data_IF_439259236356
#
_entry.id   IF_439259236356
#
_cell.length_a   1.000
_cell.length_b   1.000
_cell.length_c   1.000
_cell.angle_alpha   90.00
_cell.angle_beta   90.00
_cell.angle_gamma   90.00
#
_symmetry.space_group_name_H-M   'P 1'
#
loop_
_entity.id
_entity.type
_entity.pdbx_description
1 polymer ?
#
# COMPACT_ATOMS: atom_id res chain seq x y z
N UNK A 1 -9.07 9.46 -9.61
CA UNK A 1 -9.98 8.44 -8.88
C UNK A 1 -11.12 8.92 -9.33
N UNK A 2 -11.93 7.66 -9.78
CA UNK A 2 -13.28 7.74 -9.78
C UNK A 2 -14.04 7.92 -8.08
N UNK A 3 -15.10 8.81 -8.20
CA UNK A 3 -15.99 9.37 -6.75
C UNK A 3 -17.15 7.86 -6.84
N UNK A 4 -17.88 8.02 -7.97
CA UNK A 4 -18.77 7.02 -7.98
C UNK A 4 -18.94 5.36 -9.24
N UNK A 5 -17.82 5.24 -9.56
CA UNK A 5 -17.54 4.21 -10.22
C UNK A 5 -18.34 4.39 -11.76
N UNK A 6 -18.03 5.68 -12.58
CA UNK A 6 -19.26 5.93 -13.91
C UNK A 6 -18.36 5.69 -14.62
N UNK A 7 -18.78 5.16 -16.11
CA UNK A 7 -18.09 5.08 -17.51
C UNK A 7 -17.56 6.62 -17.64
N UNK A 8 -18.36 7.54 -17.54
CA UNK A 8 -17.79 9.10 -17.63
C UNK A 8 -15.87 9.15 -17.17
N UNK A 9 -16.53 9.22 -15.63
CA UNK A 9 -15.34 9.55 -14.71
C UNK A 9 -14.13 7.91 -15.63
N UNK A 10 -14.46 6.93 -15.62
CA UNK A 10 -13.44 5.97 -16.12
C UNK A 10 -12.58 6.52 -17.03
N UNK A 11 -13.43 6.79 -18.08
CA UNK A 11 -12.65 7.74 -19.40
C UNK A 11 -12.23 9.03 -19.04
N UNK A 12 -12.31 9.78 -18.19
CA UNK A 12 -11.67 10.86 -17.73
C UNK A 12 -10.04 10.55 -17.17
N UNK A 13 -10.29 9.23 -16.58
CA UNK A 13 -9.37 8.91 -15.54
C UNK A 13 -8.18 8.24 -16.32
N UNK A 14 -8.59 7.34 -17.04
CA UNK A 14 -7.75 6.36 -18.54
C UNK A 14 -7.40 8.11 -19.15
N UNK A 15 -7.68 8.44 -19.41
CA UNK A 15 -7.44 10.25 -20.39
C UNK A 15 -6.27 10.70 -19.41
N UNK A 16 -6.35 11.25 -18.22
CA UNK A 16 -5.25 11.38 -17.26
C UNK A 16 -4.44 10.33 -17.22
N UNK A 17 -4.43 9.43 -17.24
CA UNK A 17 -3.24 8.36 -16.95
C UNK A 17 -2.58 8.48 -18.03
N UNK A 18 -3.12 8.92 -19.79
CA UNK A 18 -2.33 8.82 -20.37
C UNK A 18 -0.60 10.13 -20.40
N UNK A 19 -1.04 10.72 -19.49
CA UNK A 19 0.00 11.84 -19.19
C UNK A 19 1.52 10.97 -18.52
N UNK A 20 1.14 9.60 -18.06
CA UNK A 20 2.08 9.29 -17.62
C UNK A 20 2.52 8.04 -18.49
N UNK A 21 2.41 8.11 -20.11
CA UNK A 21 3.08 7.60 -20.89
C UNK A 21 4.65 8.53 -21.20
N UNK A 22 5.74 7.31 -20.83
CA UNK A 22 7.08 8.16 -21.35
C UNK A 22 7.19 8.99 -23.01
N UNK A 23 8.05 9.61 -23.21
CA UNK A 23 8.57 9.96 -24.63
C UNK A 23 8.79 8.84 -25.15
N UNK A 24 9.04 7.80 -24.50
CA UNK A 24 9.76 6.03 -25.40
C UNK A 24 8.70 5.38 -25.40
N UNK A 25 7.24 6.29 -25.61
CA UNK A 25 6.06 5.33 -25.53
C UNK A 25 5.57 4.28 -24.48
N UNK A 26 6.57 4.48 -23.60
CA UNK A 26 6.18 3.24 -22.68
C UNK A 26 5.10 3.40 -21.83
N UNK A 27 3.85 2.19 -21.34
CA UNK A 27 3.06 2.74 -20.94
C UNK A 27 3.85 1.94 -19.14
N UNK A 28 3.00 2.33 -18.34
CA UNK A 28 3.22 1.83 -16.41
C UNK A 28 2.42 1.46 -16.22
N UNK A 29 2.14 0.09 -15.68
CA UNK A 29 1.11 -0.70 -15.68
C UNK A 29 0.90 -0.71 -14.24
N UNK A 30 -0.87 -0.71 -13.85
CA UNK A 30 -1.03 -0.37 -12.77
C UNK A 30 -1.61 -1.73 -11.82
N UNK A 31 -1.34 -1.95 -11.04
CA UNK A 31 -2.12 -3.02 -10.27
C UNK A 31 -3.04 -2.12 -9.29
N UNK A 32 -4.29 -2.92 -8.96
CA UNK A 32 -5.24 -2.22 -8.58
C UNK A 32 -6.15 -3.07 -7.29
N UNK A 33 -6.03 -2.49 -6.22
CA UNK A 33 -7.02 -2.75 -4.99
C UNK A 33 -8.29 -2.24 -5.22
N UNK A 34 -9.25 -3.43 -4.43
CA UNK A 34 -10.64 -3.14 -4.74
C UNK A 34 -11.13 -1.91 -3.20
N UNK A 35 -11.44 -0.78 -3.83
CA UNK A 35 -11.72 0.17 -2.30
C UNK A 35 -13.40 0.18 -2.28
N UNK A 36 -13.63 1.46 -1.30
CA UNK A 36 -14.83 1.62 -1.48
C UNK A 36 -15.81 2.34 -2.36
N UNK A 37 -15.24 2.94 -3.42
CA UNK A 37 -15.95 3.90 -4.58
C UNK A 37 -16.60 3.58 -5.60
N UNK A 38 -15.61 2.38 -5.88
CA UNK A 38 -15.93 1.40 -7.10
C UNK A 38 -17.55 0.68 -7.17
N UNK A 39 -18.16 0.38 -7.51
CA UNK A 39 -19.32 -0.30 -7.55
C UNK A 39 -19.84 -1.69 -7.02
N UNK A 40 -18.99 -2.63 -7.60
CA UNK A 40 -18.86 -3.89 -7.60
C UNK A 40 -17.54 -4.13 -8.00
N UNK A 41 -16.72 -5.60 -8.48
CA UNK A 41 -15.84 -5.77 -8.29
C UNK A 41 -15.61 -5.81 -10.31
N UNK A 42 -16.97 -5.62 -10.62
CA UNK A 42 -16.47 -5.53 -12.65
C UNK A 42 -16.19 -4.65 -13.28
N UNK A 43 -16.23 -3.24 -12.62
CA UNK A 43 -15.55 -2.26 -13.24
C UNK A 43 -13.66 -2.55 -13.61
N UNK A 44 -13.18 -2.93 -11.98
CA UNK A 44 -11.97 -3.14 -11.82
C UNK A 44 -11.36 -4.41 -12.99
N UNK A 45 -12.30 -5.76 -13.00
CA UNK A 45 -12.37 -6.74 -13.79
C UNK A 45 -12.56 -6.01 -15.59
N UNK A 46 -13.21 -5.19 -15.78
CA UNK A 46 -13.40 -5.07 -16.61
C UNK A 46 -12.06 -3.92 -17.67
N UNK A 47 -11.71 -2.99 -16.76
CA UNK A 47 -10.66 -2.20 -17.24
C UNK A 47 -9.24 -3.10 -16.62
N UNK A 48 -8.77 -3.59 -15.86
CA UNK A 48 -7.60 -4.09 -15.34
C UNK A 48 -7.31 -5.82 -14.76
N UNK A 49 -8.31 -6.29 -15.45
CA UNK A 49 -7.98 -7.75 -15.66
C UNK A 49 -7.70 -8.72 -14.36
N UNK A 50 -8.52 -7.92 -13.05
CA UNK A 50 -8.20 -8.55 -12.35
C UNK A 50 -9.35 -9.73 -11.98
N UNK A 51 -8.98 -10.93 -10.94
CA UNK A 51 -9.90 -11.42 -10.43
C UNK A 51 -11.36 -11.56 -10.40
N UNK A 52 -12.27 -12.37 -11.06
CA UNK A 52 -13.87 -12.23 -10.96
C UNK A 52 -14.27 -13.23 -10.07
N UNK A 53 -15.10 -13.24 -8.91
CA UNK A 53 -15.66 -12.25 -8.25
C UNK A 53 -15.00 -11.58 -6.91
N UNK A 54 -13.52 -12.23 -7.12
CA UNK A 54 -13.29 -11.90 -5.46
C UNK A 54 -12.29 -10.95 -5.39
N UNK A 55 -11.98 -9.94 -6.26
CA UNK A 55 -10.81 -9.29 -6.47
C UNK A 55 -9.70 -9.04 -5.93
N UNK A 56 -9.42 -10.04 -5.70
CA UNK A 56 -8.28 -10.17 -4.65
C UNK A 56 -7.24 -11.23 -5.15
N UNK A 57 -5.88 -10.83 -5.50
CA UNK A 57 -4.92 -11.78 -6.36
C UNK A 57 -3.10 -10.93 -5.83
N UNK A 58 -2.35 -12.34 -6.26
CA UNK A 58 -1.31 -11.74 -6.05
C UNK A 58 -0.06 -12.06 -7.24
N UNK A 59 0.97 -10.75 -7.36
CA UNK A 59 1.66 -10.95 -8.66
C UNK A 59 3.26 -11.31 -8.35
N UNK A 60 3.99 -11.90 -9.13
CA UNK A 60 5.17 -11.65 -8.55
C UNK A 60 6.14 -10.76 -9.81
N UNK A 61 7.32 -10.13 -9.16
CA UNK A 61 7.98 -9.04 -9.84
C UNK A 61 9.84 -9.81 -9.76
N UNK A 62 10.18 -9.29 -11.06
CA UNK A 62 11.58 -9.87 -11.01
C UNK A 62 12.46 -11.25 -10.51
N UNK A 63 11.21 -12.23 -10.54
CA UNK A 63 11.08 -13.62 -10.83
C UNK A 63 10.71 -13.75 -9.03
N UNK A 64 11.44 -14.38 -7.83
CA UNK A 64 11.39 -14.43 -6.67
C UNK A 64 12.12 -13.22 -5.87
N UNK A 65 11.85 -11.62 -6.32
CA UNK A 65 12.30 -10.71 -6.14
C UNK A 65 11.48 -10.42 -4.92
N UNK A 66 9.77 -10.50 -5.60
CA UNK A 66 8.70 -9.19 -4.89
C UNK A 66 7.31 -10.38 -4.73
N UNK A 67 6.98 -10.73 -3.80
CA UNK A 67 5.40 -11.10 -4.27
C UNK A 67 4.64 -9.95 -3.39
N UNK A 68 3.81 -9.15 -4.31
CA UNK A 68 2.96 -8.23 -3.73
C UNK A 68 1.24 -8.87 -3.83
N UNK A 69 0.78 -8.94 -2.77
CA UNK A 69 -0.75 -9.77 -2.26
C UNK A 69 -1.04 -8.64 -2.15
N UNK A 70 -2.54 -8.52 -3.86
CA UNK A 70 -4.39 -6.94 -3.15
C UNK A 70 -5.00 -8.10 -2.67
N UNK A 71 -4.99 -7.42 -1.14
CA UNK A 71 -6.20 -7.89 -0.62
C UNK A 71 -7.66 -7.00 -1.30
N UNK A 72 -8.37 -7.52 -0.80
CA UNK A 72 -9.83 -6.50 -1.19
C UNK A 72 -10.81 -6.42 0.27
N UNK A 73 -10.46 -5.65 0.86
CA UNK A 73 -11.55 -4.59 1.87
C UNK A 73 -12.90 -4.74 2.14
N UNK A 74 -13.42 -4.87 0.67
CA UNK A 74 -14.67 -4.72 0.86
C UNK A 74 -15.67 -6.55 0.92
N UNK A 75 -14.98 -6.96 0.93
CA UNK A 75 -15.34 -8.78 1.01
C UNK A 75 -14.53 -8.93 2.29
N UNK A 76 -14.87 -10.34 3.30
CA UNK A 76 -14.97 -10.70 4.24
C UNK A 76 -13.78 -10.80 4.03
N UNK A 77 -12.53 -10.06 5.44
CA UNK A 77 -11.77 -10.40 5.47
C UNK A 77 -11.20 -12.07 6.35
N UNK A 78 -11.63 -12.76 6.88
CA UNK A 78 -11.77 -13.78 6.98
C UNK A 78 -12.51 -15.12 5.72
N UNK A 79 -12.66 -16.18 6.40
CA UNK A 79 -12.86 -16.81 5.50
C UNK A 79 -12.33 -17.44 4.76
N UNK A 80 -12.58 -17.57 2.92
CA UNK A 80 -11.71 -18.02 2.33
C UNK A 80 -10.72 -16.96 1.46
N UNK A 81 -11.04 -15.32 1.74
CA UNK A 81 -10.16 -14.53 1.46
C UNK A 81 -8.37 -14.73 2.47
N UNK A 82 -8.99 -15.02 3.93
CA UNK A 82 -8.04 -15.40 4.56
C UNK A 82 -7.38 -16.63 4.37
N UNK A 83 -8.22 -18.29 3.80
CA UNK A 83 -7.34 -19.03 4.12
C UNK A 83 -6.60 -19.10 2.26
N UNK A 84 -7.46 -18.36 1.64
CA UNK A 84 -6.18 -17.95 0.59
C UNK A 84 -5.02 -17.20 1.08
N UNK A 85 -4.95 -16.16 1.56
CA UNK A 85 -3.79 -15.23 1.80
C UNK A 85 -2.60 -16.61 2.20
N UNK A 86 -2.69 -17.05 3.65
CA UNK A 86 -2.11 -18.02 4.28
C UNK A 86 -1.93 -19.09 3.62
N UNK A 87 -2.69 -19.37 2.67
CA UNK A 87 -1.70 -19.95 1.28
C UNK A 87 -0.79 -19.37 0.54
N UNK A 88 -0.77 -18.23 0.13
CA UNK A 88 -0.47 -17.38 -0.95
C UNK A 88 0.90 -17.21 -0.08
N UNK A 89 1.34 -16.55 0.76
CA UNK A 89 2.13 -16.40 1.83
C UNK A 89 2.91 -17.62 2.51
N UNK A 90 2.63 -19.26 2.26
CA UNK A 90 3.03 -20.08 2.63
C UNK A 90 3.88 -20.37 0.72
N UNK A 91 3.46 -20.19 -0.07
CA UNK A 91 4.07 -20.63 -1.59
C UNK A 91 5.27 -19.26 -1.66
N UNK A 92 4.86 -18.55 -0.51
CA UNK A 92 5.89 -17.36 -1.04
C UNK A 92 7.05 -17.02 -0.01
N UNK A 93 7.39 -18.31 0.57
CA UNK A 93 8.41 -18.13 1.44
C UNK A 93 9.91 -18.32 0.69
N UNK A 94 10.12 -18.92 -0.61
CA UNK A 94 10.74 -18.41 -1.48
C UNK A 94 11.15 -16.89 -1.70
N UNK A 95 10.38 -16.19 -2.08
CA UNK A 95 10.72 -14.59 -2.12
C UNK A 95 11.28 -13.99 -1.00
N UNK A 96 12.32 -12.85 -1.51
CA UNK A 96 13.01 -11.97 -0.88
C UNK A 96 12.44 -10.64 -0.24
N UNK A 97 11.38 -10.52 -0.92
CA UNK A 97 10.58 -9.48 -0.51
C UNK A 97 8.90 -9.79 -0.74
N UNK A 98 8.05 -9.60 0.45
CA UNK A 98 6.59 -10.04 0.39
C UNK A 98 5.74 -8.60 1.29
N UNK A 99 4.84 -8.60 -0.36
CA UNK A 99 4.16 -7.26 0.64
C UNK A 99 2.76 -7.44 0.10
N UNK A 100 2.13 -6.21 1.00
CA UNK A 100 0.83 -6.39 1.21
C UNK A 100 0.26 -5.09 0.33
N UNK A 101 -0.61 -5.29 -0.34
CA UNK A 101 -1.41 -3.84 -0.71
C UNK A 101 -3.15 -3.75 -0.54
N UNK A 102 -3.76 -2.88 0.06
CA UNK A 102 -5.32 -2.83 0.63
C UNK A 102 -6.07 -1.58 0.80
N UNK A 103 -6.84 -1.88 0.21
CA UNK A 103 -7.99 -0.32 0.56
C UNK A 103 -8.02 0.54 2.05
N UNK A 104 -8.99 0.03 3.31
CA UNK A 104 -8.96 0.58 4.01
C UNK A 104 -7.66 -0.41 5.22
N UNK A 105 -7.24 0.74 5.68
CA UNK A 105 -6.29 0.49 6.71
C UNK A 105 -6.88 -0.26 7.79
N UNK A 106 -5.66 -0.75 8.17
CA UNK A 106 -6.13 -1.48 9.87
C UNK A 106 -6.21 -0.73 11.16
N UNK A 107 -5.16 0.01 10.88
CA UNK A 107 -5.41 1.51 12.09
C UNK A 107 -5.23 3.02 11.26
N UNK A 108 -6.26 3.69 10.66
CA UNK A 108 -5.82 5.28 10.02
C UNK A 108 -5.58 5.58 10.99
N UNK A 109 -4.73 7.07 10.68
CA UNK A 109 -4.43 7.88 11.31
C UNK A 109 -4.86 9.15 11.38
N UNK A 110 -6.10 9.45 11.23
CA UNK A 110 -7.03 10.39 11.53
C UNK A 110 -8.37 10.00 12.21
N UNK A 111 -9.05 10.20 12.77
CA UNK A 111 -10.01 10.52 14.01
C UNK A 111 -11.32 10.19 13.08
N UNK A 112 -11.71 10.56 11.71
CA UNK A 112 -12.77 10.61 11.06
C UNK A 112 -13.33 8.75 10.57
N UNK A 113 -11.87 8.16 10.40
CA UNK A 113 -12.45 6.53 10.30
C UNK A 113 -11.91 5.34 11.29
N UNK A 114 -13.07 4.06 11.40
CA UNK A 114 -13.26 3.78 12.11
C UNK A 114 -11.77 2.77 12.49
N UNK A 115 -10.82 2.53 13.33
CA UNK A 115 -10.39 1.02 13.06
C UNK A 115 -10.84 -0.25 12.85
N UNK A 116 -9.79 -1.20 12.24
CA UNK A 116 -10.30 -2.16 11.44
C UNK A 116 -10.31 -3.84 12.30
N UNK A 117 -10.22 -3.82 13.36
CA UNK A 117 -10.18 -5.41 13.98
C UNK A 117 -9.96 -6.23 13.46
N UNK A 118 -11.22 -6.39 12.55
CA UNK A 118 -11.16 -7.74 11.14
C UNK A 118 -10.11 -8.05 10.59
N UNK A 119 -9.41 -6.59 10.10
CA UNK A 119 -8.55 -7.14 9.13
C UNK A 119 -7.01 -7.25 10.04
N UNK A 120 -6.96 -6.57 11.03
CA UNK A 120 -5.99 -6.93 12.37
C UNK A 120 -5.80 -8.40 12.68
N UNK A 121 -7.38 -8.94 13.35
CA UNK A 121 -7.47 -10.90 13.68
C UNK A 121 -7.39 -11.17 12.53
N UNK A 122 -7.57 -11.20 11.13
CA UNK A 122 -7.13 -12.07 9.76
C UNK A 122 -6.11 -12.15 9.26
N UNK A 123 -5.30 -11.00 9.22
CA UNK A 123 -4.43 -10.51 8.32
C UNK A 123 -2.97 -10.13 8.91
N UNK A 124 -2.83 -9.00 9.98
CA UNK A 124 -1.80 -9.06 10.77
C UNK A 124 -0.55 -10.56 11.30
N UNK A 125 -1.37 -11.35 12.09
CA UNK A 125 -1.25 -12.41 12.66
C UNK A 125 -0.22 -13.54 11.10
N UNK A 126 -0.88 -13.72 9.91
CA UNK A 126 0.00 -13.55 8.98
C UNK A 126 0.89 -13.15 8.49
N UNK A 127 0.90 -11.62 8.47
CA UNK A 127 1.77 -10.81 8.24
C UNK A 127 3.00 -10.79 9.17
N UNK A 128 3.05 -11.11 10.51
CA UNK A 128 4.00 -11.49 11.63
C UNK A 128 4.25 -12.95 11.30
N UNK A 129 4.06 -14.22 10.24
CA UNK A 129 4.15 -15.23 10.90
C UNK A 129 4.96 -15.78 9.68
N UNK A 130 4.74 -14.82 8.61
CA UNK A 130 5.49 -15.13 7.03
C UNK A 130 6.04 -13.84 6.52
N UNK A 131 6.48 -12.81 7.63
CA UNK A 131 7.58 -11.99 7.21
C UNK A 131 7.08 -10.96 6.29
N UNK A 132 5.42 -10.23 6.52
CA UNK A 132 5.42 -9.37 5.20
C UNK A 132 5.74 -7.94 5.94
N UNK A 133 7.35 -7.52 4.48
CA UNK A 133 7.51 -6.32 5.46
C UNK A 133 7.26 -4.96 5.22
N UNK A 134 6.40 -4.95 4.19
CA UNK A 134 5.60 -3.77 3.39
C UNK A 134 4.40 -4.17 3.46
N UNK A 135 3.07 -2.92 3.59
CA UNK A 135 1.91 -3.64 3.92
C UNK A 135 1.24 -1.69 3.47
N UNK A 136 0.78 -1.64 1.94
CA UNK A 136 0.46 -0.22 1.16
C UNK A 136 -0.81 -0.09 1.84
N UNK A 137 -1.68 1.05 2.53
CA UNK A 137 -2.77 1.37 2.90
C UNK A 137 -3.47 2.55 2.20
N UNK A 138 -4.55 2.63 2.20
CA UNK A 138 -5.33 3.65 1.54
C UNK A 138 -6.10 3.92 2.15
N UNK A 139 -7.72 4.70 1.94
CA UNK A 139 -8.85 5.46 2.35
C UNK A 139 -9.07 6.55 3.00
N UNK A 140 -8.14 6.48 3.97
CA UNK A 140 -8.21 7.69 4.99
C UNK A 140 -8.01 9.22 4.46
N UNK A 141 -7.37 9.11 3.47
CA UNK A 141 -6.26 10.78 2.71
C UNK A 141 -5.88 11.22 4.14
N UNK A 142 -5.00 10.46 4.57
CA UNK A 142 -3.55 10.93 5.27
C UNK A 142 -2.40 10.50 4.87
N UNK A 143 -0.98 11.12 5.14
CA UNK A 143 0.39 10.68 4.78
C UNK A 143 0.57 10.02 6.53
N UNK A 144 0.71 8.24 6.55
CA UNK A 144 1.21 7.39 7.18
C UNK A 144 2.27 6.68 6.73
N UNK A 145 3.40 6.63 8.12
CA UNK A 145 4.86 6.09 8.45
C UNK A 145 5.02 5.23 9.52
N UNK A 146 4.90 4.04 9.52
CA UNK A 146 5.02 3.28 10.91
C UNK A 146 6.68 3.13 11.29
N UNK A 147 6.65 2.86 12.09
CA UNK A 147 8.34 1.53 12.60
C UNK A 147 7.81 0.60 11.88
N UNK A 148 8.70 -0.42 11.91
CA UNK A 148 8.36 -1.74 12.09
C UNK A 148 7.02 -2.48 13.40
N UNK A 149 6.39 -2.75 12.90
CA UNK A 149 5.17 -3.27 14.10
C UNK A 149 5.10 -4.84 13.95
N UNK A 150 4.66 -5.60 15.02
CA UNK A 150 3.58 -6.61 14.98
C UNK A 150 2.37 -6.68 15.62
N UNK A 151 1.52 -7.56 15.12
CA UNK A 151 1.00 -7.75 16.30
C UNK A 151 1.11 -8.60 17.49
N UNK A 152 0.62 -7.94 18.53
CA UNK A 152 0.60 -8.33 19.78
C UNK A 152 -0.31 -7.43 21.33
N UNK A 153 -0.46 -7.98 22.16
CA UNK A 153 -1.36 -8.30 23.22
C UNK A 153 -0.22 -8.19 24.54
N UNK A 154 1.05 -7.59 24.37
CA UNK A 154 2.05 -7.34 25.50
C UNK A 154 2.30 -6.37 26.19
N UNK A 155 2.21 -6.26 27.22
CA UNK A 155 2.72 -4.88 27.69
C UNK A 155 3.44 -4.09 26.79
N UNK A 156 3.22 -2.36 27.07
CA UNK A 156 3.92 -2.12 25.82
C UNK A 156 2.90 -1.59 24.31
N UNK A 157 2.07 -2.83 24.42
CA UNK A 157 1.41 -2.61 22.71
C UNK A 157 0.50 -2.01 22.94
N UNK A 158 -0.18 -0.79 21.79
CA UNK A 158 -1.11 -0.24 21.43
C UNK A 158 -1.65 0.17 20.20
N UNK A 159 -2.61 0.27 20.07
CA UNK A 159 -4.04 -0.68 18.85
C UNK A 159 -3.84 -2.14 18.52
N UNK A 160 -3.25 -2.76 19.37
CA UNK A 160 -3.06 -4.19 19.29
C UNK A 160 -1.72 -4.44 18.34
N UNK A 161 -1.04 -3.33 18.70
CA UNK A 161 0.53 -3.80 17.87
C UNK A 161 1.34 -2.87 18.71
N UNK A 162 2.68 -3.60 18.83
CA UNK A 162 4.06 -3.24 18.82
C UNK A 162 5.16 -3.23 17.92
N UNK A 163 6.09 -2.03 18.38
CA UNK A 163 7.23 -2.05 17.86
C UNK A 163 8.23 -3.46 17.96
N UNK A 164 8.65 -3.61 16.67
CA UNK A 164 9.63 -4.87 16.44
C UNK A 164 10.68 -4.81 15.38
N UNK A 165 11.07 -4.47 15.42
CA UNK A 165 12.50 -3.91 14.04
C UNK A 165 12.84 -4.75 13.60
N UNK A 166 12.77 -6.60 13.95
CA UNK A 166 13.38 -7.62 13.33
C UNK A 166 12.57 -8.31 12.70
N UNK A 167 11.35 -8.10 12.64
CA UNK A 167 10.12 -8.79 12.24
C UNK A 167 8.96 -8.86 12.25
N UNK A 168 8.67 -7.01 12.14
CA UNK A 168 7.34 -6.21 11.91
C UNK A 168 7.29 -5.84 10.65
N UNK A 169 5.82 -5.66 10.23
CA UNK A 169 5.82 -5.25 9.56
C UNK A 169 5.59 -3.81 8.82
N UNK A 170 6.30 -2.79 8.39
CA UNK A 170 5.76 -1.08 7.81
C UNK A 170 4.80 -1.38 7.06
N UNK A 171 4.00 -0.34 7.63
CA UNK A 171 2.66 0.00 7.47
C UNK A 171 2.98 1.91 6.60
N UNK A 172 2.59 1.97 5.31
CA UNK A 172 2.52 3.24 4.42
C UNK A 172 1.84 3.47 3.90
N UNK A 173 1.55 4.93 3.74
CA UNK A 173 0.02 4.97 2.53
C UNK A 173 -0.73 6.27 3.34
N UNK A 174 -2.08 5.72 3.16
CA UNK A 174 -3.13 5.64 3.59
C UNK A 174 -4.07 7.05 2.44
N UNK A 175 -3.67 6.98 1.26
CA UNK A 175 -4.28 7.20 0.30
C UNK A 175 -4.64 8.93 -0.11
N UNK A 176 -3.21 9.61 -0.37
CA UNK A 176 -3.00 10.81 -0.44
C UNK A 176 -2.70 11.04 -2.15
N UNK A 177 -3.42 10.31 -3.03
CA UNK A 177 -2.81 10.88 -4.33
C UNK A 177 -3.56 11.92 -4.99
N UNK A 178 -5.16 12.40 -4.70
CA UNK A 178 -5.52 13.69 -4.60
C UNK A 178 -7.05 13.70 -4.20
N UNK A 179 -7.57 12.71 -3.45
CA UNK A 179 -8.96 12.93 -2.68
C UNK A 179 -8.56 14.03 -2.04
N UNK A 180 -10.13 14.97 -1.60
CA UNK A 180 -9.81 15.45 -0.25
C UNK A 180 -8.80 15.42 1.05
N UNK A 181 -8.17 15.79 1.16
CA UNK A 181 -7.61 15.54 2.59
C UNK A 181 -7.73 15.68 3.53
N UNK A 182 -7.44 14.63 4.66
CA UNK A 182 -8.28 15.04 6.18
C UNK A 182 -7.64 15.20 7.30
N UNK A 183 -7.61 15.30 8.59
CA UNK A 183 -6.74 16.36 9.56
C UNK A 183 -6.21 14.91 9.66
N UNK A 184 -4.68 14.66 9.91
CA UNK A 184 -3.78 13.53 10.39
C UNK A 184 -3.59 14.22 12.07
N UNK A 185 -4.91 13.66 12.51
CA UNK A 185 -4.90 13.67 14.55
C UNK A 185 -5.18 12.40 15.21
N UNK A 186 -4.64 11.13 14.83
CA UNK A 186 -4.53 10.16 15.31
C UNK A 186 -3.43 9.41 15.32
N UNK A 187 -2.53 9.77 15.72
CA UNK A 187 -0.82 9.20 15.77
C UNK A 187 -1.40 8.38 16.64
N UNK A 188 -0.51 6.86 16.75
CA UNK A 188 -0.68 6.14 17.44
C UNK A 188 1.05 5.92 18.09
N UNK A 189 1.52 4.81 18.99
CA UNK A 189 2.65 5.19 19.72
C UNK A 189 3.95 4.79 18.89
N UNK A 190 3.37 3.70 17.94
CA UNK A 190 4.34 3.26 16.90
C UNK A 190 4.65 4.00 15.48
N UNK A 191 3.56 4.94 15.82
CA UNK A 191 4.21 6.08 13.88
C UNK A 191 4.89 6.58 14.30
N UNK A 192 6.16 6.44 13.18
CA UNK A 192 6.90 7.21 12.83
C UNK A 192 6.98 8.41 12.38
N UNK A 193 5.82 8.20 11.07
CA UNK A 193 5.79 10.02 10.76
C UNK A 193 4.20 10.14 10.16
N UNK A 194 3.44 11.45 10.16
CA UNK A 194 2.37 10.91 9.51
C UNK A 194 2.36 12.57 9.48
N UNK A 195 1.30 12.73 8.15
CA UNK A 195 0.84 14.48 7.83
C UNK A 195 -0.35 14.48 7.06
N UNK A 196 -0.96 15.56 6.40
CA UNK A 196 -1.98 16.36 5.85
C UNK A 196 -1.19 16.88 4.78
N UNK A 197 -1.04 16.03 3.45
CA UNK A 197 -0.57 16.76 2.15
C UNK A 197 -0.54 15.52 0.97
N UNK A 198 -0.83 15.99 -0.24
CA UNK A 198 -0.93 14.95 -1.16
C UNK A 198 0.70 14.42 -1.43
N UNK A 199 0.75 12.91 -1.62
CA UNK A 199 1.95 12.65 -1.76
C UNK A 199 1.68 11.30 -2.85
N UNK A 200 2.77 10.37 -3.41
CA UNK A 200 3.19 9.30 -3.68
C UNK A 200 4.13 8.36 -3.28
N UNK A 201 4.48 6.95 -2.77
CA UNK A 201 4.70 6.44 -1.98
C UNK A 201 6.07 6.19 -3.10
N UNK A 202 7.66 6.37 -3.79
CA UNK A 202 8.01 5.69 -4.62
C UNK A 202 8.89 4.94 -3.66
N UNK A 203 8.71 2.94 -4.06
CA UNK A 203 9.25 2.26 -4.06
C UNK A 203 10.56 1.35 -4.64
N UNK A 204 11.68 1.07 -4.32
CA UNK A 204 12.94 0.58 -4.86
C UNK A 204 13.07 -0.36 -3.89
N UNK A 205 13.53 -1.45 -5.02
CA UNK A 205 13.05 -2.71 -4.33
C UNK A 205 14.38 -3.73 -4.79
N UNK A 206 15.30 -3.91 -4.43
CA UNK A 206 16.50 -4.99 -4.64
C UNK A 206 16.43 -5.66 -3.46
N UNK A 207 17.23 -6.98 -4.20
CA UNK A 207 17.58 -8.56 -3.10
C UNK A 207 17.98 -8.05 -1.64
N UNK A 208 18.80 -7.44 -1.38
CA UNK A 208 18.66 -6.75 -0.03
C UNK A 208 19.08 -5.88 0.63
N UNK A 209 17.93 -4.99 -0.26
CA UNK A 209 18.06 -3.65 0.34
C UNK A 209 15.96 -3.27 -0.19
N UNK A 210 15.60 -2.65 0.74
CA UNK A 210 14.35 -1.68 0.17
C UNK A 210 14.68 -0.76 0.66
N UNK A 211 13.94 0.27 -0.36
CA UNK A 211 14.17 1.89 0.12
C UNK A 211 12.75 2.50 -0.52
N UNK A 212 12.28 3.29 0.33
CA UNK A 212 10.84 3.65 0.49
C UNK A 212 11.16 5.48 0.38
N UNK A 213 10.04 6.15 -0.17
CA UNK A 213 10.57 7.51 -0.47
C UNK A 213 8.82 8.04 -0.38
N UNK A 214 8.71 9.38 0.31
CA UNK A 214 6.76 10.28 -0.03
C UNK A 214 8.08 10.84 -0.76
N UNK A 215 7.12 11.28 -2.34
CA UNK A 215 7.22 12.25 -3.13
C UNK A 215 5.62 12.65 -3.00
N UNK A 216 5.80 14.29 -2.51
CA UNK A 216 4.59 14.92 -2.32
C UNK A 216 4.53 16.23 -3.04
N UNK A 217 3.33 16.74 -3.38
CA UNK A 217 3.25 17.90 -4.71
C UNK A 217 3.72 18.98 -4.02
N UNK A 218 4.00 18.89 -3.03
CA UNK A 218 5.07 19.93 -2.23
C UNK A 218 6.24 19.93 -2.17
N UNK A 219 7.20 18.88 -2.54
CA UNK A 219 8.02 18.47 -3.14
C UNK A 219 9.00 19.37 -4.60
N UNK A 220 9.35 20.31 -4.11
CA UNK A 220 10.58 20.93 -4.88
C UNK A 220 11.69 19.79 -5.50
N UNK A 221 11.89 20.15 -7.02
CA UNK A 221 12.91 19.42 -7.45
C UNK A 221 13.23 18.43 -7.22
N UNK A 222 12.05 17.80 -7.58
CA UNK A 222 12.38 15.92 -8.13
C UNK A 222 12.42 16.04 -9.52
N UNK A 223 13.72 15.85 -10.07
CA UNK A 223 13.60 15.41 -11.56
C UNK A 223 13.73 14.02 -11.97
N UNK A 224 13.14 13.99 -13.26
CA UNK A 224 12.86 12.53 -13.54
C UNK A 224 14.20 11.90 -13.89
N UNK A 225 14.00 10.74 -13.55
CA UNK A 225 15.08 9.89 -13.55
C UNK A 225 15.91 9.50 -14.60
N UNK A 226 16.95 9.70 -15.07
CA UNK A 226 18.21 9.29 -16.19
C UNK A 226 17.78 8.01 -16.74
N UNK A 227 17.71 6.86 -15.70
CA UNK A 227 17.38 5.38 -15.83
C UNK A 227 16.37 4.93 -14.92
N UNK A 228 15.26 4.16 -15.23
CA UNK A 228 14.41 3.14 -14.53
C UNK A 228 15.12 2.39 -13.10
N UNK A 229 16.54 2.41 -13.29
CA UNK A 229 16.95 1.66 -12.03
C UNK A 229 17.76 2.87 -11.17
N UNK A 230 17.64 3.79 -11.39
CA UNK A 230 17.85 4.85 -10.97
C UNK A 230 17.27 5.55 -9.94
N UNK A 231 17.56 5.92 -8.60
CA UNK A 231 16.61 6.57 -7.72
C UNK A 231 16.53 8.03 -8.58
N UNK A 232 15.61 8.86 -8.35
CA UNK A 232 15.66 10.12 -9.12
C UNK A 232 16.83 10.99 -7.86
N UNK A 233 17.53 11.89 -8.69
CA UNK A 233 18.23 12.85 -7.66
C UNK A 233 17.30 13.75 -7.33
N UNK A 234 17.10 13.87 -6.21
CA UNK A 234 16.39 15.43 -5.63
C UNK A 234 17.13 15.92 -4.32
N UNK A 235 17.35 16.50 -3.69
CA UNK A 235 18.28 17.32 -2.83
C UNK A 235 16.72 17.28 -1.39
N UNK A 236 15.36 17.17 -1.48
CA UNK A 236 14.63 16.92 -1.24
C UNK A 236 13.90 15.60 -0.85
N UNK A 237 13.98 14.42 -1.14
CA UNK A 237 13.22 13.71 -0.55
C UNK A 237 13.74 14.09 1.19
N UNK A 238 11.99 14.13 1.46
CA UNK A 238 12.01 14.18 3.01
C UNK A 238 12.06 12.50 3.30
N UNK A 239 13.75 11.94 3.96
CA UNK A 239 14.19 11.23 3.76
C UNK A 239 13.88 10.44 4.88
N UNK A 240 12.70 9.35 5.49
CA UNK A 240 12.94 8.40 5.85
C UNK A 240 13.72 7.10 5.36
N UNK A 241 14.61 7.53 4.94
CA UNK A 241 15.75 6.09 4.69
C UNK A 241 16.10 5.25 5.60
N UNK A 242 15.14 4.36 5.52
CA UNK A 242 15.90 3.27 6.35
C UNK A 242 15.53 2.19 5.38
N UNK A 243 16.49 1.32 5.22
CA UNK A 243 16.42 0.10 4.97
C UNK A 243 15.39 -0.88 5.42
N UNK A 244 14.12 -1.19 4.88
CA UNK A 244 13.93 -2.05 6.06
C UNK A 244 14.58 -3.19 5.49
N UNK A 245 15.39 -3.87 6.64
CA UNK A 245 16.38 -5.04 5.97
C UNK A 245 15.73 -6.05 5.63
#
# INVERSE_FOLDING_TARGET
MTATDTGPEWLLWLDDWQYTIGNDGRITPVVVARGNHEMDNRSLQEIFDIPYPDAYYALSFGGNLLRLLTLNTMAASGGDQKTWLERELTGAKGFTWRFAQYHHAMRPHTTGKPERDDLVQNWAPLFLYHQVQLALESDTHVAKWTYPIRVSKEIGSAEGFIRDDERGTVYVGEGCWGAPLRNSDDNKKWTRNSGSFNHFNLIYVEQGKLKCAVISDQSQGVMESKSRFVLPLASNFRNPAMAVY
#
